data_IF_648902492195
#
_entry.id   IF_648902492195
#
_cell.length_a   1.000
_cell.length_b   1.000
_cell.length_c   1.000
_cell.angle_alpha   90.00
_cell.angle_beta   90.00
_cell.angle_gamma   90.00
#
_symmetry.space_group_name_H-M   'P 1'
#
loop_
_entity.id
_entity.type
_entity.pdbx_description
1 polymer ?
#
# COMPACT_ATOMS: atom_id res chain seq x y z
N UNK A 1 8.76 13.71 -1.08
CA UNK A 1 9.50 13.09 -1.72
C UNK A 1 10.76 13.62 -2.26
N UNK A 2 12.20 13.10 -1.89
CA UNK A 2 12.92 14.09 -2.13
C UNK A 2 13.81 13.47 -3.83
N UNK A 3 14.40 14.09 -4.41
CA UNK A 3 14.60 13.53 -5.74
C UNK A 3 15.85 11.62 -5.65
N UNK A 4 16.01 11.64 -4.48
CA UNK A 4 16.92 10.50 -3.81
C UNK A 4 16.06 9.22 -3.43
N UNK A 5 14.88 9.71 -3.40
CA UNK A 5 13.91 8.06 -3.26
C UNK A 5 12.91 8.16 -4.69
N UNK A 6 13.43 9.16 -5.18
CA UNK A 6 13.20 8.59 -7.05
C UNK A 6 14.16 7.56 -7.64
N UNK A 7 15.33 8.13 -7.46
CA UNK A 7 16.35 7.77 -7.92
C UNK A 7 16.31 6.49 -7.52
N UNK A 8 16.04 5.59 -5.84
CA UNK A 8 16.01 4.61 -5.75
C UNK A 8 14.82 3.88 -6.31
N UNK A 9 13.47 4.14 -6.40
CA UNK A 9 13.11 3.60 -7.03
C UNK A 9 13.05 3.07 -8.67
N UNK A 10 13.47 4.27 -9.43
CA UNK A 10 13.77 4.17 -10.53
C UNK A 10 14.65 3.02 -10.69
N UNK A 11 15.60 2.71 -9.91
CA UNK A 11 16.70 1.54 -9.64
C UNK A 11 16.09 0.16 -9.46
N UNK A 12 14.99 -0.02 -8.72
CA UNK A 12 14.13 -0.79 -8.17
C UNK A 12 12.85 -1.31 -9.23
N UNK A 13 12.71 -0.28 -9.81
CA UNK A 13 11.88 -1.06 -11.32
C UNK A 13 12.52 -1.43 -12.32
N UNK A 14 13.67 -1.11 -12.44
CA UNK A 14 14.66 -2.05 -13.54
C UNK A 14 14.45 -3.52 -12.85
N UNK A 15 14.50 -4.01 -11.91
CA UNK A 15 14.13 -5.32 -10.88
C UNK A 15 12.77 -6.19 -11.03
N UNK A 16 11.88 -5.29 -11.41
CA UNK A 16 10.63 -5.53 -11.79
C UNK A 16 9.56 -5.30 -11.15
N UNK A 17 8.30 -5.25 -11.25
CA UNK A 17 7.28 -3.86 -10.28
C UNK A 17 7.36 -4.72 -9.07
N UNK A 18 7.34 -5.70 -8.51
CA UNK A 18 7.00 -6.01 -7.38
C UNK A 18 8.27 -5.84 -6.28
N UNK A 19 9.68 -5.49 -7.40
CA UNK A 19 11.15 -4.85 -6.13
C UNK A 19 10.71 -2.99 -6.28
N UNK A 20 9.77 -2.80 -7.09
CA UNK A 20 9.83 -1.39 -7.21
C UNK A 20 8.77 -1.45 -5.54
N UNK A 21 7.47 -1.88 -5.47
CA UNK A 21 6.73 -1.94 -4.38
C UNK A 21 7.60 -1.96 -3.24
N UNK A 22 8.30 -3.30 -2.96
CA UNK A 22 8.71 -3.43 -1.82
C UNK A 22 9.86 -2.50 -1.76
N UNK A 23 10.42 -1.80 -2.46
CA UNK A 23 11.28 -0.75 -1.96
C UNK A 23 10.27 0.48 -1.46
N UNK A 24 9.15 0.89 -2.35
CA UNK A 24 7.99 1.53 -2.03
C UNK A 24 7.51 1.20 -0.74
N UNK A 25 7.05 0.61 -0.21
CA UNK A 25 6.51 0.27 1.29
C UNK A 25 7.94 0.29 2.62
N UNK A 26 9.02 -0.26 1.84
CA UNK A 26 10.26 0.65 3.24
C UNK A 26 10.10 1.99 3.25
N UNK A 27 10.18 2.24 2.22
CA UNK A 27 10.99 4.46 2.38
C UNK A 27 9.56 4.91 2.94
N UNK A 28 8.00 4.11 2.80
CA UNK A 28 7.15 4.79 3.34
C UNK A 28 6.65 4.97 4.74
N UNK A 29 7.63 3.50 5.34
CA UNK A 29 7.35 2.70 6.56
C UNK A 29 8.61 4.04 7.17
N UNK A 30 9.18 3.85 7.03
CA UNK A 30 11.38 4.48 7.47
C UNK A 30 10.24 6.02 7.49
N UNK A 31 9.44 6.44 6.67
CA UNK A 31 8.85 8.02 6.85
C UNK A 31 7.65 7.77 7.16
N UNK A 32 7.04 6.94 7.89
CA UNK A 32 5.99 6.98 8.88
C UNK A 32 4.67 7.33 8.08
N UNK A 33 4.77 6.94 6.56
CA UNK A 33 3.43 7.81 5.77
C UNK A 33 2.31 6.13 6.00
N UNK A 34 1.91 5.93 6.75
CA UNK A 34 1.03 4.47 6.80
C UNK A 34 -0.37 4.75 5.96
N UNK A 35 -0.63 6.22 5.44
CA UNK A 35 -1.89 5.93 4.81
C UNK A 35 -1.32 5.81 3.07
N UNK A 36 -0.22 5.96 2.85
CA UNK A 36 0.18 6.15 1.32
C UNK A 36 1.09 4.79 1.79
N UNK A 37 1.46 3.90 3.07
CA UNK A 37 1.92 2.50 2.58
C UNK A 37 0.86 1.24 2.66
N UNK A 38 -0.25 2.05 3.05
CA UNK A 38 -1.92 1.36 2.87
C UNK A 38 -2.09 1.13 1.57
N UNK A 39 -2.12 2.51 0.72
CA UNK A 39 -2.03 2.61 -1.31
C UNK A 39 -1.36 1.51 -1.79
N UNK A 40 -0.13 1.68 -1.19
CA UNK A 40 1.42 0.87 -1.93
C UNK A 40 0.72 -0.39 -2.07
N UNK A 41 0.25 -0.80 -0.88
CA UNK A 41 0.19 -2.61 -0.94
C UNK A 41 -1.01 -3.12 -1.45
N UNK A 42 -2.46 -2.49 -1.94
CA UNK A 42 -3.58 -2.59 -2.22
C UNK A 42 -2.82 -2.32 -4.18
N UNK A 43 -1.90 -1.46 -4.15
CA UNK A 43 -1.86 -1.18 -5.53
C UNK A 43 -0.42 -2.28 -6.02
N UNK A 44 0.26 -2.91 -4.94
CA UNK A 44 1.07 -4.02 -5.42
C UNK A 44 0.34 -5.02 -5.76
N UNK A 45 -0.61 -5.35 -4.91
CA UNK A 45 -1.71 -6.83 -5.28
C UNK A 45 -2.73 -6.07 -6.67
N UNK A 46 -3.34 -5.09 -6.83
CA UNK A 46 -3.63 -4.87 -8.62
C UNK A 46 -2.82 -5.01 -9.48
N UNK A 47 -1.56 -4.36 -9.46
CA UNK A 47 -0.48 -4.78 -10.34
C UNK A 47 -0.07 -6.14 -10.71
N UNK A 48 0.21 -7.07 -9.60
CA UNK A 48 0.24 -8.27 -9.72
C UNK A 48 -1.07 -8.94 -10.36
N UNK A 49 -2.19 -8.36 -10.35
CA UNK A 49 -3.06 -8.90 -10.88
C UNK A 49 -3.90 -8.69 -12.54
N UNK A 50 -2.95 -7.75 -12.90
CA UNK A 50 -2.95 -6.79 -14.07
C UNK A 50 -4.08 -5.92 -14.00
N UNK A 51 -4.68 -5.32 -12.43
CA UNK A 51 -5.70 -4.70 -12.96
C UNK A 51 -5.18 -3.39 -12.60
N UNK A 52 -6.44 -2.15 -12.96
CA UNK A 52 -6.39 -0.79 -12.77
C UNK A 52 -5.54 -0.18 -11.64
N UNK A 53 -4.82 0.70 -11.79
CA UNK A 53 -3.67 1.30 -10.51
C UNK A 53 -4.36 2.66 -10.74
N UNK A 54 -5.47 3.25 -11.43
CA UNK A 54 -6.12 4.67 -11.16
C UNK A 54 -6.48 4.89 -10.36
N UNK A 55 -6.93 4.28 -9.34
CA UNK A 55 -7.46 4.27 -7.86
C UNK A 55 -7.09 2.96 -6.85
N UNK A 56 -5.89 3.72 -6.13
CA UNK A 56 -5.16 2.94 -5.30
C UNK A 56 -6.23 1.75 -4.53
N UNK A 57 -7.10 2.57 -3.53
CA UNK A 57 -7.78 1.82 -2.60
C UNK A 57 -9.21 1.43 -2.67
N UNK A 58 -9.68 2.29 -4.05
CA UNK A 58 -11.20 1.26 -4.78
C UNK A 58 -11.29 0.39 -4.34
N UNK A 59 -11.91 -0.39 -4.47
CA UNK A 59 -11.99 -2.30 -4.73
C UNK A 59 -13.46 -1.80 -5.57
N UNK A 60 -14.37 -1.12 -6.19
CA UNK A 60 -15.14 -0.93 -7.26
C UNK A 60 -14.80 -1.38 -8.20
N UNK A 61 -13.44 -1.12 -8.61
CA UNK A 61 -12.84 -1.71 -10.25
C UNK A 61 -12.36 -2.95 -10.27
N UNK A 62 -12.43 -3.59 -9.26
CA UNK A 62 -11.77 -5.22 -9.15
C UNK A 62 -13.00 -5.86 -9.46
N UNK A 63 -12.93 -6.86 -10.63
CA UNK A 63 -13.83 -7.82 -11.48
C UNK A 63 -14.10 -8.40 -9.58
N UNK A 64 -15.10 -9.62 -9.92
CA UNK A 64 -15.37 -10.18 -8.97
C UNK A 64 -15.08 -11.09 -8.20
N UNK A 65 -13.91 -11.65 -9.30
CA UNK A 65 -13.34 -12.95 -9.54
C UNK A 65 -11.77 -12.73 -8.57
N UNK A 66 -11.80 -11.30 -8.56
CA UNK A 66 -10.47 -11.10 -7.91
C UNK A 66 -10.76 -10.19 -7.00
N UNK A 67 -12.06 -10.23 -6.35
CA UNK A 67 -12.72 -8.90 -5.22
C UNK A 67 -11.69 -9.25 -4.27
N UNK A 68 -12.18 -10.72 -3.58
CA UNK A 68 -11.97 -11.76 -2.38
C UNK A 68 -10.43 -11.35 -2.18
N UNK A 69 -9.70 -11.56 -3.04
CA UNK A 69 -8.53 -11.60 -3.19
C UNK A 69 -7.72 -10.28 -2.70
N UNK A 70 -8.31 -8.91 -3.12
CA UNK A 70 -7.80 -7.89 -3.17
C UNK A 70 -8.42 -6.92 -1.48
N UNK A 71 -10.02 -7.53 -1.56
CA UNK A 71 -10.05 -7.34 0.07
C UNK A 71 -9.24 -7.81 0.77
N UNK A 72 -8.98 -9.37 0.79
CA UNK A 72 -7.79 -9.65 1.84
C UNK A 72 -6.98 -9.01 2.41
N UNK A 73 -6.50 -8.58 1.05
CA UNK A 73 -5.08 -7.64 0.76
C UNK A 73 -4.88 -6.15 1.79
N UNK A 74 -6.20 -5.86 1.57
CA UNK A 74 -7.07 -4.40 1.58
C UNK A 74 -7.17 -4.26 3.33
N UNK A 75 -7.61 -5.61 3.74
CA UNK A 75 -8.25 -5.95 5.34
C UNK A 75 -6.73 -6.08 6.07
N UNK A 76 -5.71 -6.85 5.68
CA UNK A 76 -4.46 -6.94 6.17
C UNK A 76 -3.82 -5.23 6.04
N UNK A 77 -4.02 -4.64 5.03
CA UNK A 77 -2.91 -3.62 4.48
C UNK A 77 -3.85 -3.19 5.84
N UNK A 78 -4.88 -2.48 5.97
CA UNK A 78 -5.37 -1.59 6.65
C UNK A 78 -5.38 -2.05 8.27
N UNK A 79 -4.91 -3.21 8.71
CA UNK A 79 -4.90 -3.49 9.93
C UNK A 79 -3.57 -3.09 10.14
N UNK A 80 -2.36 -3.47 9.35
CA UNK A 80 -1.28 -3.04 9.36
C UNK A 80 -1.05 -1.52 9.87
N UNK A 81 -1.53 -0.43 9.14
CA UNK A 81 -1.20 0.64 9.12
C UNK A 81 -1.90 0.85 10.35
N UNK A 82 -3.23 0.80 10.82
CA UNK A 82 -3.58 0.91 11.75
C UNK A 82 -3.01 0.47 13.45
N UNK A 83 -2.53 -0.57 12.87
CA UNK A 83 -1.40 -1.24 13.89
C UNK A 83 -0.03 -0.38 14.19
N UNK A 84 0.71 0.19 13.48
CA UNK A 84 1.81 1.08 13.05
C UNK A 84 1.05 2.83 13.89
N UNK A 85 -0.31 3.46 13.35
CA UNK A 85 -0.53 4.59 14.19
C UNK A 85 -0.80 4.19 15.46
N UNK A 86 -1.35 3.24 15.78
CA UNK A 86 -1.56 2.96 17.33
C UNK A 86 -0.28 2.74 18.16
N UNK A 87 1.10 2.11 17.42
CA UNK A 87 2.41 2.35 17.99
C UNK A 87 3.04 3.30 18.03
N UNK A 88 2.27 4.61 17.61
CA UNK A 88 3.38 6.15 17.18
C UNK A 88 1.98 6.61 18.48
N UNK A 89 0.93 6.31 18.69
CA UNK A 89 0.31 6.89 19.51
C UNK A 89 -0.94 7.81 19.21
N UNK A 90 -1.01 7.55 17.20
CA UNK A 90 -2.04 8.40 16.49
C UNK A 90 -3.26 7.30 17.21
N UNK A 91 -4.20 7.62 17.92
CA UNK A 91 -5.38 7.11 17.89
C UNK A 91 -6.25 7.48 17.03
N UNK A 92 -6.68 8.79 16.00
CA UNK A 92 -7.11 8.93 15.35
C UNK A 92 -6.87 8.19 14.14
N UNK A 93 -6.05 7.96 13.31
CA UNK A 93 -5.83 7.65 12.18
C UNK A 93 -5.44 6.17 12.38
N UNK A 94 -5.17 5.68 13.62
CA UNK A 94 -5.52 4.28 13.78
C UNK A 94 -7.18 3.60 13.88
N UNK A 95 -7.60 4.49 14.32
CA UNK A 95 -9.24 4.14 14.57
C UNK A 95 -9.06 4.14 13.07
N UNK A 96 -9.36 5.32 12.15
CA UNK A 96 -9.88 5.09 10.28
C UNK A 96 -9.74 3.72 10.13
N UNK A 97 -8.22 3.12 10.09
CA UNK A 97 -8.30 1.35 9.60
C UNK A 97 -8.53 0.59 10.74
N UNK A 98 -8.78 0.40 11.66
CA UNK A 98 -9.71 -0.56 12.20
C UNK A 98 -10.73 -0.63 12.77
N UNK A 99 -11.58 0.11 11.99
CA UNK A 99 -13.00 -0.08 11.81
C UNK A 99 -13.54 -0.72 10.21
N UNK A 100 -12.62 -1.74 9.87
CA UNK A 100 -12.35 -2.08 8.34
C UNK A 100 -12.77 -3.56 8.78
#
# INVERSE_FOLDING_TARGET
>A
MSDSDFSQLESASSQGTSALFEQLETLLREKKDYHKLFDARVLKKKAELGLSLARPSSLQDVPEEHRKEVETVYVEAAREAGGLFLAEGDITNAWMYLQV
#
